data_IF_534910935722
#
_entry.id   IF_534910935722
#
_cell.length_a   1.000
_cell.length_b   1.000
_cell.length_c   1.000
_cell.angle_alpha   90.00
_cell.angle_beta   90.00
_cell.angle_gamma   90.00
#
_symmetry.space_group_name_H-M   'P 1'
#
loop_
_entity.id
_entity.type
_entity.pdbx_description
1 polymer ?
#
# COMPACT_ATOMS: atom_id res chain seq x y z
N UNK A 1 -44.60 -22.58 -16.64
CA UNK A 1 -43.78 -21.59 -15.40
C UNK A 1 -42.32 -21.83 -15.21
N UNK A 2 -41.49 -21.09 -16.27
CA UNK A 2 -39.93 -21.37 -15.72
C UNK A 2 -40.01 -20.84 -14.06
N UNK A 3 -38.85 -22.27 -13.85
CA UNK A 3 -38.27 -22.56 -12.17
C UNK A 3 -37.44 -21.47 -12.68
N UNK A 4 -37.45 -20.41 -11.78
CA UNK A 4 -36.18 -19.79 -11.87
C UNK A 4 -35.02 -19.97 -10.99
N UNK A 5 -34.17 -20.61 -11.58
CA UNK A 5 -32.86 -21.12 -10.26
C UNK A 5 -32.71 -20.12 -9.47
N UNK A 6 -32.64 -20.68 -8.28
CA UNK A 6 -32.16 -19.78 -6.98
C UNK A 6 -30.98 -20.20 -6.30
N UNK A 7 -29.95 -19.74 -5.65
CA UNK A 7 -29.14 -19.97 -5.29
C UNK A 7 -29.25 -19.09 -3.64
N UNK A 8 -28.58 -20.24 -2.83
CA UNK A 8 -28.58 -19.59 -1.54
C UNK A 8 -27.37 -18.69 -1.43
N UNK A 9 -27.74 -17.92 -0.37
CA UNK A 9 -26.36 -16.96 -0.24
C UNK A 9 -25.36 -17.55 1.49
N UNK A 10 -24.62 -18.08 0.87
CA UNK A 10 -23.28 -18.69 1.46
C UNK A 10 -23.20 -17.65 3.07
N UNK A 11 -23.76 -16.67 3.00
CA UNK A 11 -23.19 -16.08 4.28
C UNK A 11 -24.43 -15.16 4.94
N UNK A 12 -25.75 -15.00 4.28
CA UNK A 12 -26.89 -14.63 5.34
C UNK A 12 -28.30 -15.60 5.23
N UNK A 13 -27.54 -16.74 4.54
CA UNK A 13 -28.80 -17.64 3.74
C UNK A 13 -29.86 -17.57 3.35
N UNK A 14 -30.37 -16.21 2.78
CA UNK A 14 -31.35 -15.84 2.00
C UNK A 14 -31.46 -16.50 0.31
N UNK A 15 -32.25 -16.95 -0.04
CA UNK A 15 -32.46 -17.54 -1.14
C UNK A 15 -32.19 -16.58 -2.17
N UNK A 16 -31.21 -15.88 -3.27
CA UNK A 16 -31.40 -15.07 -4.32
C UNK A 16 -31.15 -15.84 -5.33
N UNK A 17 -32.09 -14.98 -6.40
CA UNK A 17 -32.44 -15.53 -8.11
C UNK A 17 -30.74 -15.91 -8.46
N UNK A 18 -30.93 -16.97 -9.52
CA UNK A 18 -29.53 -17.23 -9.56
C UNK A 18 -28.70 -16.50 -10.67
N UNK A 19 -28.94 -15.65 -11.35
CA UNK A 19 -28.44 -14.67 -12.39
C UNK A 19 -28.20 -13.95 -11.54
N UNK A 20 -28.75 -13.11 -10.01
CA UNK A 20 -27.82 -12.04 -9.15
C UNK A 20 -26.52 -12.48 -8.97
N UNK A 21 -25.50 -11.09 -9.73
CA UNK A 21 -23.98 -11.53 -9.03
C UNK A 21 -24.01 -11.15 -7.28
N UNK A 22 -25.21 -10.41 -6.92
CA UNK A 22 -24.78 -9.90 -5.68
C UNK A 22 -26.18 -10.48 -4.95
N UNK A 23 -25.83 -10.70 -3.56
CA UNK A 23 -26.73 -10.91 -2.73
C UNK A 23 -27.26 -9.38 -2.20
N UNK A 24 -28.89 -9.02 -2.53
CA UNK A 24 -29.32 -8.08 -2.21
C UNK A 24 -29.69 -7.75 -0.29
N UNK A 25 -29.46 -9.01 0.27
CA UNK A 25 -29.62 -8.29 1.63
C UNK A 25 -28.29 -7.98 2.43
N UNK A 26 -27.24 -9.16 1.94
CA UNK A 26 -26.01 -9.46 2.77
C UNK A 26 -24.83 -8.64 1.93
N UNK A 27 -25.08 -8.24 0.50
CA UNK A 27 -24.07 -7.35 -0.22
C UNK A 27 -23.05 -8.58 -0.60
N UNK A 28 -23.18 -10.07 -0.37
CA UNK A 28 -22.33 -10.97 -0.64
C UNK A 28 -22.06 -11.48 -2.14
N UNK A 29 -21.12 -11.24 -2.92
CA UNK A 29 -21.07 -11.39 -4.58
C UNK A 29 -20.75 -13.12 -4.77
N UNK A 30 -21.81 -13.83 -5.30
CA UNK A 30 -22.45 -15.00 -5.25
C UNK A 30 -21.82 -15.46 -6.55
N UNK A 31 -20.91 -14.78 -7.63
CA UNK A 31 -20.47 -15.41 -8.57
C UNK A 31 -18.99 -15.81 -8.05
N UNK A 32 -18.45 -16.19 -8.38
CA UNK A 32 -16.77 -16.85 -8.05
C UNK A 32 -16.16 -16.39 -9.58
N UNK A 33 -15.02 -15.80 -9.58
CA UNK A 33 -14.20 -16.30 -11.26
C UNK A 33 -13.23 -16.58 -11.03
N UNK A 34 -12.81 -17.29 -12.22
CA UNK A 34 -11.78 -18.05 -12.47
C UNK A 34 -10.69 -18.10 -11.60
N UNK A 35 -10.40 -16.08 -11.54
CA UNK A 35 -8.86 -15.83 -10.66
C UNK A 35 -8.94 -16.24 -9.52
N UNK A 36 -10.10 -16.38 -9.23
CA UNK A 36 -10.31 -17.04 -7.65
C UNK A 36 -9.81 -17.76 -6.93
N UNK A 37 -9.70 -19.06 -8.17
CA UNK A 37 -9.28 -19.96 -7.42
C UNK A 37 -7.69 -20.19 -7.04
N UNK A 38 -6.60 -19.22 -7.63
CA UNK A 38 -5.53 -18.69 -7.47
C UNK A 38 -5.07 -18.44 -6.13
N UNK A 39 -4.30 -19.05 -5.06
CA UNK A 39 -4.09 -18.70 -3.85
C UNK A 39 -4.23 -17.17 -2.86
N UNK A 40 -3.84 -16.32 -4.27
CA UNK A 40 -3.28 -14.97 -3.99
C UNK A 40 -4.48 -14.06 -4.27
N UNK A 41 -5.82 -14.58 -4.63
CA UNK A 41 -6.49 -14.34 -5.07
C UNK A 41 -7.91 -15.08 -4.10
N UNK A 42 -7.81 -15.82 -3.50
CA UNK A 42 -8.96 -16.52 -2.85
C UNK A 42 -9.62 -15.83 -1.77
N UNK A 43 -11.41 -15.49 -2.36
CA UNK A 43 -11.86 -14.94 -1.14
C UNK A 43 -12.32 -15.42 -0.27
N UNK A 44 -11.86 -14.97 1.40
CA UNK A 44 -12.16 -15.58 2.48
C UNK A 44 -13.41 -15.80 2.89
N UNK A 45 -13.58 -16.71 3.01
CA UNK A 45 -15.56 -16.87 3.28
C UNK A 45 -16.04 -16.88 5.27
N UNK A 46 -14.42 -17.45 5.88
CA UNK A 46 -14.76 -17.65 7.22
C UNK A 46 -15.07 -16.43 7.98
N UNK A 47 -15.86 -16.90 9.04
CA UNK A 47 -16.66 -16.10 10.01
C UNK A 47 -15.64 -15.75 10.97
N UNK A 48 -16.22 -14.07 10.99
CA UNK A 48 -14.91 -13.22 11.56
C UNK A 48 -15.09 -13.11 13.19
N UNK A 49 -14.55 -13.58 13.44
CA UNK A 49 -14.66 -13.88 15.34
C UNK A 49 -13.71 -13.10 16.07
N UNK A 50 -12.55 -12.90 15.53
CA UNK A 50 -11.45 -11.87 16.43
C UNK A 50 -10.42 -10.80 15.60
N UNK A 51 -10.26 -9.55 15.19
CA UNK A 51 -9.07 -9.09 14.36
C UNK A 51 -7.69 -9.75 15.04
N UNK A 52 -7.26 -9.98 14.21
CA UNK A 52 -5.55 -10.32 14.10
C UNK A 52 -5.17 -9.21 14.76
N UNK A 53 -3.72 -9.67 15.47
CA UNK A 53 -3.12 -8.36 16.14
C UNK A 53 -2.31 -8.04 15.04
N UNK A 54 -1.41 -6.45 15.97
CA UNK A 54 -0.91 -5.58 14.81
C UNK A 54 0.43 -6.39 13.73
N UNK A 55 1.32 -7.49 14.57
CA UNK A 55 2.28 -7.76 13.39
C UNK A 55 1.90 -8.98 12.76
N UNK A 56 0.80 -9.56 13.10
CA UNK A 56 0.20 -10.53 12.33
C UNK A 56 -0.49 -10.32 11.16
N UNK A 57 -1.57 -9.10 11.02
CA UNK A 57 -1.75 -8.06 10.05
C UNK A 57 -0.63 -7.86 9.08
N UNK A 58 0.57 -7.66 9.50
CA UNK A 58 1.82 -7.03 8.68
C UNK A 58 2.52 -7.87 8.30
N UNK A 59 2.58 -9.32 8.68
CA UNK A 59 3.43 -10.47 8.21
C UNK A 59 2.38 -11.11 7.58
N UNK A 60 0.89 -11.50 7.89
CA UNK A 60 -0.17 -11.71 6.56
C UNK A 60 -0.10 -10.73 5.30
N UNK A 61 -0.01 -9.23 5.44
CA UNK A 61 -0.11 -9.32 4.23
C UNK A 61 1.55 -8.93 3.20
N UNK A 62 2.24 -10.21 3.81
CA UNK A 62 3.43 -10.93 3.08
C UNK A 62 3.31 -12.09 2.15
N UNK A 63 2.51 -12.89 3.38
CA UNK A 63 2.29 -14.38 3.27
C UNK A 63 0.72 -14.54 2.52
N UNK A 64 0.31 -13.69 3.56
CA UNK A 64 -1.67 -13.92 2.77
C UNK A 64 -2.50 -12.69 2.68
N UNK A 65 -1.67 -11.99 1.45
CA UNK A 65 -2.61 -10.58 1.61
C UNK A 65 -4.19 -10.82 0.95
N UNK A 66 -4.37 -11.26 0.74
CA UNK A 66 -6.04 -11.56 0.45
C UNK A 66 -7.02 -11.64 2.13
N UNK A 67 -6.33 -12.60 3.22
CA UNK A 67 -6.58 -12.95 4.31
C UNK A 67 -6.58 -11.40 5.36
N UNK A 68 -5.21 -10.93 5.07
CA UNK A 68 -4.96 -9.62 5.82
C UNK A 68 -5.93 -8.28 5.17
N UNK A 69 -6.61 -8.17 3.81
CA UNK A 69 -7.19 -7.23 3.45
C UNK A 69 -8.49 -7.61 4.03
N UNK A 70 -8.80 -8.31 3.97
CA UNK A 70 -10.44 -9.28 4.47
C UNK A 70 -10.30 -8.84 5.68
N UNK A 71 -9.33 -8.98 6.76
CA UNK A 71 -9.53 -8.51 8.43
C UNK A 71 -9.17 -6.92 8.48
N UNK A 72 -8.50 -6.46 7.52
CA UNK A 72 -8.26 -4.97 7.70
C UNK A 72 -9.70 -4.32 7.48
N UNK A 73 -10.43 -4.85 6.31
CA UNK A 73 -11.59 -4.89 5.86
C UNK A 73 -13.12 -4.41 7.02
N UNK A 74 -12.93 -5.33 8.04
CA UNK A 74 -13.80 -5.50 9.29
C UNK A 74 -13.55 -4.43 9.99
N UNK A 75 -11.95 -4.12 10.53
CA UNK A 75 -11.76 -3.16 11.51
C UNK A 75 -10.65 -2.17 10.74
N UNK A 76 -11.38 -1.42 9.32
CA UNK A 76 -10.24 -0.48 8.80
C UNK A 76 -10.01 0.72 9.64
N UNK A 77 -10.73 1.18 11.16
CA UNK A 77 -10.31 2.51 11.55
C UNK A 77 -8.69 1.98 12.38
N UNK A 78 -8.34 0.16 12.39
CA UNK A 78 -7.29 0.06 12.76
C UNK A 78 -6.15 -0.43 12.00
N UNK A 79 -6.48 -0.04 10.23
CA UNK A 79 -5.22 -0.59 9.56
C UNK A 79 -3.92 0.26 9.91
N UNK A 80 -3.17 -0.85 9.14
CA UNK A 80 -1.63 -0.48 9.44
C UNK A 80 -1.20 0.79 8.69
N UNK A 81 -2.33 0.94 8.00
CA UNK A 81 -1.60 2.24 6.59
C UNK A 81 -0.36 3.26 6.89
N UNK A 82 -0.77 4.15 8.08
CA UNK A 82 -0.22 5.07 8.41
C UNK A 82 1.66 4.48 8.85
N UNK A 83 1.35 3.51 9.91
CA UNK A 83 2.73 2.91 10.33
C UNK A 83 3.29 2.05 9.23
N UNK A 84 2.75 1.87 8.11
CA UNK A 84 3.26 1.61 6.95
C UNK A 84 4.52 2.40 6.43
N UNK A 85 3.36 3.61 6.20
CA UNK A 85 4.46 5.01 5.70
C UNK A 85 5.58 5.34 7.08
N UNK A 86 5.22 5.21 8.34
CA UNK A 86 6.15 5.74 8.84
C UNK A 86 7.43 4.70 9.00
N UNK A 87 7.54 3.26 9.02
CA UNK A 87 8.23 2.53 9.09
C UNK A 87 9.17 2.86 7.34
N UNK A 88 8.80 2.79 6.35
CA UNK A 88 9.20 3.02 5.40
C UNK A 88 9.84 4.51 5.05
N UNK A 89 9.46 5.27 6.18
CA UNK A 89 10.48 6.75 6.25
C UNK A 89 11.73 6.24 6.89
N UNK A 90 11.24 5.60 7.85
CA UNK A 90 12.72 5.21 8.96
C UNK A 90 14.02 4.60 7.83
N UNK A 91 13.49 3.77 7.11
CA UNK A 91 14.38 3.21 6.15
C UNK A 91 15.04 4.35 5.10
N UNK A 92 14.25 5.21 5.15
CA UNK A 92 14.75 6.46 4.11
C UNK A 92 16.28 6.97 4.90
N UNK A 93 16.01 7.41 6.25
CA UNK A 93 16.94 7.48 7.09
C UNK A 93 17.93 6.88 7.30
N UNK A 94 17.65 5.20 6.99
CA UNK A 94 19.21 4.32 7.19
C UNK A 94 19.51 4.57 5.32
N UNK A 95 18.84 4.69 4.34
CA UNK A 95 19.59 4.90 2.98
C UNK A 95 20.65 5.67 3.13
N UNK A 96 20.10 7.29 3.74
CA UNK A 96 20.83 9.07 3.77
C UNK A 96 21.95 8.22 4.78
N UNK A 97 21.98 7.18 5.85
CA UNK A 97 23.08 6.92 7.01
C UNK A 97 24.26 6.32 5.49
N UNK A 98 23.89 4.96 4.84
CA UNK A 98 24.50 4.49 4.39
C UNK A 98 25.09 4.93 2.95
N UNK A 99 24.59 6.11 2.57
CA UNK A 99 25.08 6.85 1.48
C UNK A 99 26.37 7.53 1.77
N UNK A 100 26.13 8.34 3.09
CA UNK A 100 26.89 8.94 4.22
C UNK A 100 28.10 8.93 4.65
N UNK A 101 28.07 7.36 4.80
CA UNK A 101 29.29 6.03 5.56
C UNK A 101 30.32 6.42 4.43
N UNK A 102 30.06 6.31 2.74
CA UNK A 102 30.92 6.56 1.80
C UNK A 102 32.07 7.77 1.85
N UNK A 103 31.34 8.52 2.52
CA UNK A 103 31.73 10.29 2.52
C UNK A 103 32.19 10.86 3.39
N UNK A 104 34.00 11.21 3.20
CA UNK A 104 35.38 11.20 4.08
C UNK A 104 34.98 12.72 4.01
N UNK A 105 34.93 13.38 4.78
CA UNK A 105 34.64 14.94 4.91
C UNK A 105 35.80 15.39 5.80
N UNK A 106 36.97 14.94 5.70
CA UNK A 106 37.76 15.41 6.91
C UNK A 106 37.90 16.69 7.50
N UNK A 107 37.62 17.74 6.71
CA UNK A 107 37.59 19.11 6.75
C UNK A 107 35.94 19.51 7.95
N UNK A 108 35.25 18.96 7.74
CA UNK A 108 33.52 19.44 8.18
C UNK A 108 33.83 18.73 9.62
N UNK A 109 34.57 17.35 9.04
CA UNK A 109 33.80 16.82 10.49
C UNK A 109 34.56 17.39 11.66
N UNK A 110 36.12 17.66 11.67
CA UNK A 110 36.77 18.69 12.24
C UNK A 110 36.46 20.08 12.90
N UNK A 111 35.70 20.53 11.76
CA UNK A 111 34.66 21.92 12.08
C UNK A 111 33.64 21.59 13.30
N UNK A 112 32.78 20.99 13.06
CA UNK A 112 31.55 20.77 14.22
C UNK A 112 32.12 20.47 15.54
N UNK A 113 31.07 21.21 16.35
CA UNK A 113 31.57 21.46 18.04
C UNK A 113 31.52 19.96 18.73
N UNK A 114 30.61 19.02 17.89
CA UNK A 114 29.85 17.60 18.63
C UNK A 114 29.77 16.92 17.21
N UNK A 115 31.18 16.05 16.77
CA UNK A 115 31.01 15.04 15.47
C UNK A 115 30.51 14.07 15.66
N UNK A 116 30.36 13.38 16.68
CA UNK A 116 29.48 12.48 17.32
C UNK A 116 27.81 12.46 16.95
N UNK A 117 27.67 13.54 16.61
CA UNK A 117 26.20 13.81 16.63
C UNK A 117 25.54 14.16 15.41
N UNK A 118 26.41 14.07 14.64
CA UNK A 118 26.54 14.33 12.96
C UNK A 118 25.56 13.62 12.25
N UNK A 119 25.89 11.73 12.25
CA UNK A 119 25.59 10.82 11.65
C UNK A 119 23.65 10.72 12.28
N UNK A 120 23.45 11.02 14.02
CA UNK A 120 22.04 11.31 14.44
C UNK A 120 21.20 12.03 13.49
N UNK A 121 21.89 13.08 13.26
CA UNK A 121 21.19 14.43 12.51
C UNK A 121 20.79 14.11 11.10
N UNK A 122 21.76 13.72 10.25
CA UNK A 122 22.17 13.32 9.07
C UNK A 122 20.69 12.06 8.47
N UNK A 123 20.60 11.47 9.61
CA UNK A 123 19.44 9.83 9.93
C UNK A 123 17.63 11.09 10.13
N UNK A 124 18.12 12.01 10.84
CA UNK A 124 17.00 12.69 11.05
C UNK A 124 16.18 13.17 9.67
N UNK A 125 17.45 13.84 9.19
CA UNK A 125 17.04 14.88 8.56
C UNK A 125 16.77 13.77 6.74
N UNK A 126 16.92 13.02 6.59
CA UNK A 126 16.67 11.67 5.33
C UNK A 126 15.19 11.23 5.82
N UNK A 127 15.17 10.68 7.21
CA UNK A 127 14.00 10.63 7.72
C UNK A 127 12.76 11.60 7.64
N UNK A 128 13.23 13.04 8.01
CA UNK A 128 12.42 13.68 7.35
C UNK A 128 11.79 13.73 6.17
N UNK A 129 13.12 13.95 4.98
CA UNK A 129 12.44 14.40 3.63
C UNK A 129 12.09 12.69 3.39
N UNK A 130 12.61 11.98 3.55
CA UNK A 130 11.80 10.36 3.05
C UNK A 130 9.98 10.78 3.63
N UNK A 131 9.67 10.97 4.87
CA UNK A 131 8.59 11.14 5.30
C UNK A 131 7.52 11.97 4.70
N UNK A 132 8.02 13.07 3.62
CA UNK A 132 7.27 13.80 3.40
C UNK A 132 7.56 13.14 1.87
N UNK A 133 8.51 12.81 1.47
CA UNK A 133 8.06 12.06 -0.40
C UNK A 133 7.44 11.09 -0.12
N UNK A 134 7.43 9.81 0.71
CA UNK A 134 6.59 8.81 0.37
C UNK A 134 5.24 9.13 0.62
N UNK A 135 5.37 10.13 1.79
CA UNK A 135 3.64 10.56 2.44
C UNK A 135 3.26 11.39 0.54
N UNK A 136 3.76 12.00 0.01
CA UNK A 136 3.07 12.79 -1.05
C UNK A 136 3.04 11.62 -2.34
N UNK A 137 3.83 10.64 -2.57
CA UNK A 137 4.01 9.61 -3.09
C UNK A 137 3.03 8.72 -3.51
N UNK A 138 2.87 8.04 -1.90
CA UNK A 138 1.64 7.25 -1.98
C UNK A 138 0.36 8.19 -1.59
N UNK A 139 0.37 9.11 -1.46
CA UNK A 139 -1.29 10.11 -1.65
C UNK A 139 -1.57 10.06 -3.27
N UNK A 140 -0.31 10.50 -4.29
CA UNK A 140 -0.77 10.13 -5.81
C UNK A 140 -0.20 8.95 -6.21
N UNK A 141 -0.17 8.09 -5.73
CA UNK A 141 -0.47 6.61 -6.16
C UNK A 141 -1.76 6.49 -6.00
N UNK A 142 -2.73 6.18 -4.32
CA UNK A 142 -3.97 5.98 -4.00
C UNK A 142 -4.61 6.58 -4.84
N UNK A 143 -4.28 8.22 -4.91
CA UNK A 143 -5.39 8.96 -6.31
C UNK A 143 -5.42 7.94 -7.86
N UNK A 144 -4.12 8.08 -8.27
CA UNK A 144 -4.33 7.33 -9.43
C UNK A 144 -4.90 5.72 -9.61
N UNK A 145 -4.42 5.08 -8.62
CA UNK A 145 -4.72 3.99 -8.63
C UNK A 145 -6.88 3.81 -8.17
N UNK A 146 -7.39 4.71 -7.34
CA UNK A 146 -8.47 5.10 -7.05
C UNK A 146 -9.20 5.59 -8.53
N UNK A 147 -8.59 6.51 -9.16
CA UNK A 147 -8.86 7.25 -10.67
C UNK A 147 -9.54 5.88 -12.05
N UNK A 148 -8.24 5.00 -11.79
CA UNK A 148 -8.51 3.44 -12.60
C UNK A 148 -9.47 2.66 -12.05
N UNK A 149 -9.66 2.57 -10.81
CA UNK A 149 -11.00 1.90 -10.13
C UNK A 149 -11.70 2.53 -10.06
N UNK A 150 -11.98 3.67 -10.37
CA UNK A 150 -13.56 4.04 -10.54
C UNK A 150 -13.79 3.87 -12.44
N UNK A 151 -12.89 3.88 -13.09
CA UNK A 151 -12.98 3.96 -14.72
C UNK A 151 -13.48 2.12 -14.73
N UNK A 152 -12.48 1.22 -14.14
CA UNK A 152 -12.81 0.00 -13.77
C UNK A 152 -13.95 -0.87 -13.81
N UNK A 153 -14.54 -0.13 -12.46
CA UNK A 153 -15.55 -0.85 -11.48
C UNK A 153 -16.65 0.03 -11.07
N UNK A 154 -16.22 1.29 -11.49
CA UNK A 154 -17.06 2.24 -10.26
C UNK A 154 -17.37 2.54 -9.15
N UNK A 155 -15.54 1.91 -9.00
CA UNK A 155 -15.55 1.97 -7.32
C UNK A 155 -16.31 3.17 -6.23
N UNK A 156 -16.22 4.41 -6.65
CA UNK A 156 -16.60 5.65 -5.73
C UNK A 156 -18.08 4.97 -5.49
N UNK A 157 -18.69 5.09 -6.82
CA UNK A 157 -20.53 4.51 -6.90
C UNK A 157 -20.46 3.30 -5.85
N UNK A 158 -19.96 2.03 -5.62
CA UNK A 158 -19.80 1.13 -5.17
C UNK A 158 -19.74 0.88 -3.90
N UNK A 159 -18.49 1.74 -2.88
CA UNK A 159 -18.34 2.40 -1.87
C UNK A 159 -19.69 3.20 -1.22
N UNK A 160 -20.14 4.10 -2.15
CA UNK A 160 -21.60 5.09 -1.39
C UNK A 160 -22.44 3.79 -1.54
N UNK A 161 -22.63 2.95 -1.84
CA UNK A 161 -23.29 1.98 -2.00
C UNK A 161 -23.12 0.79 -0.73
N UNK A 162 -22.09 0.88 -0.63
CA UNK A 162 -21.91 0.11 0.52
C UNK A 162 -21.95 0.55 1.90
N UNK A 163 -21.14 1.61 1.88
CA UNK A 163 -21.14 2.13 3.35
C UNK A 163 -21.89 3.40 3.32
N UNK A 164 -22.87 4.12 2.92
CA UNK A 164 -23.36 4.75 2.54
C UNK A 164 -23.00 6.45 2.54
N UNK A 165 -23.45 7.59 1.86
CA UNK A 165 -23.29 9.06 2.16
C UNK A 165 -23.69 8.99 3.48
N UNK A 166 -22.69 9.92 4.37
CA UNK A 166 -23.39 10.74 5.88
C UNK A 166 -24.51 11.10 5.49
N UNK A 167 -25.80 10.38 5.81
CA UNK A 167 -26.90 11.15 6.50
C UNK A 167 -27.06 10.98 7.85
N UNK A 168 -27.05 12.58 8.24
CA UNK A 168 -27.40 13.12 9.61
C UNK A 168 -28.44 11.57 10.12
N UNK A 169 -29.28 11.12 9.59
CA UNK A 169 -30.25 9.91 10.51
C UNK A 169 -29.25 8.65 11.02
N UNK A 170 -28.16 8.56 10.35
CA UNK A 170 -27.11 7.39 10.64
C UNK A 170 -26.39 7.83 11.76
N UNK A 171 -26.01 8.54 12.09
CA UNK A 171 -25.41 8.97 13.59
C UNK A 171 -26.26 8.76 14.74
N UNK A 172 -27.59 8.83 14.73
CA UNK A 172 -28.49 8.81 15.74
C UNK A 172 -28.70 7.26 15.70
N UNK A 173 -28.36 5.93 14.96
CA UNK A 173 -28.35 4.71 14.68
C UNK A 173 -26.90 4.26 15.43
N UNK A 174 -25.79 5.11 15.22
CA UNK A 174 -24.50 4.80 15.92
C UNK A 174 -24.37 4.28 17.31
N UNK A 175 -25.33 4.89 18.28
CA UNK A 175 -25.21 5.07 19.65
C UNK A 175 -26.38 4.12 20.11
N UNK A 176 -27.24 3.31 19.36
CA UNK A 176 -28.28 2.48 19.50
C UNK A 176 -27.07 0.91 19.65
N UNK A 177 -27.05 0.53 20.89
CA UNK A 177 -26.13 -0.66 20.88
C UNK A 177 -27.31 -1.79 20.04
N UNK A 178 -26.69 -1.75 19.29
CA UNK A 178 -28.09 -3.75 18.10
C UNK A 178 -27.41 -4.38 19.58
N UNK A 179 -28.71 -5.10 19.29
CA UNK A 179 -29.26 -5.96 20.00
C UNK A 179 -28.20 -7.38 20.24
N UNK A 180 -27.50 -7.97 21.16
CA UNK A 180 -26.65 -8.89 21.36
C UNK A 180 -27.01 -10.29 20.66
N UNK A 181 -28.55 -10.47 20.13
CA UNK A 181 -29.01 -11.56 19.45
C UNK A 181 -29.09 -11.43 17.32
N UNK A 182 -28.51 -9.97 17.13
CA UNK A 182 -29.10 -9.70 15.79
C UNK A 182 -28.52 -10.51 14.72
N UNK A 183 -28.45 -11.87 14.29
CA UNK A 183 -28.16 -12.55 13.53
C UNK A 183 -27.22 -11.96 12.03
N UNK A 184 -27.62 -10.71 12.07
CA UNK A 184 -27.25 -9.83 11.31
C UNK A 184 -25.79 -8.77 11.45
N UNK A 185 -24.96 -8.85 12.71
CA UNK A 185 -24.24 -8.06 12.93
C UNK A 185 -22.89 -7.52 12.23
N UNK A 186 -22.50 -8.21 11.41
CA UNK A 186 -21.46 -8.89 10.20
C UNK A 186 -22.02 -7.55 9.31
N UNK A 187 -22.99 -7.56 8.93
CA UNK A 187 -23.67 -6.34 7.91
C UNK A 187 -24.05 -5.38 8.25
N UNK A 188 -24.31 -5.22 9.21
CA UNK A 188 -25.05 -3.49 9.63
C UNK A 188 -24.06 -2.68 10.21
N UNK A 189 -22.77 -3.41 10.68
CA UNK A 189 -21.74 -3.10 11.01
C UNK A 189 -20.84 -2.85 10.36
N UNK A 190 -20.54 -3.18 8.82
CA UNK A 190 -19.57 -2.63 7.74
C UNK A 190 -20.87 -1.32 7.36
N UNK A 191 -22.27 -1.08 7.28
CA UNK A 191 -22.35 0.27 6.61
C UNK A 191 -22.66 1.46 8.24
N UNK A 192 -22.33 1.36 8.95
CA UNK A 192 -22.03 2.23 10.15
C UNK A 192 -20.27 3.11 9.71
N UNK A 193 -19.46 1.98 9.43
CA UNK A 193 -18.39 2.46 9.41
C UNK A 193 -17.63 3.10 8.37
N UNK A 194 -17.23 4.21 8.10
CA UNK A 194 -16.24 5.10 7.32
C UNK A 194 -15.82 4.33 6.28
N UNK A 195 -15.19 4.71 4.99
CA UNK A 195 -14.64 3.42 4.03
C UNK A 195 -13.10 3.80 4.84
N UNK A 196 -12.45 4.42 5.45
CA UNK A 196 -11.03 4.59 5.16
C UNK A 196 -10.29 4.32 4.25
N UNK A 197 -10.62 5.10 3.14
CA UNK A 197 -9.81 4.63 1.79
C UNK A 197 -8.50 4.26 1.64
N UNK A 198 -7.90 5.30 2.20
CA UNK A 198 -6.69 6.39 2.15
C UNK A 198 -5.76 4.53 3.03
N UNK A 199 -6.16 4.60 4.07
CA UNK A 199 -5.30 4.12 4.79
C UNK A 199 -5.55 2.85 4.78
N UNK A 200 -6.31 1.89 3.95
CA UNK A 200 -6.55 0.39 3.38
C UNK A 200 -5.96 0.12 2.54
N UNK A 201 -5.74 1.59 1.53
CA UNK A 201 -4.83 0.98 0.31
C UNK A 201 -3.59 2.18 0.35
N UNK A 202 -2.98 2.54 1.44
CA UNK A 202 -1.34 2.42 2.16
C UNK A 202 -0.74 1.04 2.44
N UNK A 203 -1.57 0.17 2.79
CA UNK A 203 -1.27 -1.52 3.11
C UNK A 203 -1.04 -1.82 2.11
N UNK A 204 -1.26 -1.23 1.02
CA UNK A 204 -0.48 -1.91 -0.36
C UNK A 204 0.84 -1.43 -0.92
N UNK A 205 1.27 -0.92 0.07
CA UNK A 205 2.90 -0.23 0.05
C UNK A 205 3.59 -0.60 0.93
N UNK A 206 3.18 -2.24 1.79
CA UNK A 206 3.90 -2.59 2.70
C UNK A 206 5.59 -3.54 1.41
N UNK A 207 5.57 -3.74 0.43
CA UNK A 207 6.24 -4.27 -0.18
C UNK A 207 8.00 -3.55 0.12
N UNK A 208 7.65 -1.80 0.08
CA UNK A 208 8.38 -1.06 0.14
C UNK A 208 9.35 -1.37 2.33
N UNK A 209 8.56 -1.69 2.36
CA UNK A 209 9.41 -2.39 3.97
C UNK A 209 10.30 -3.34 3.99
N UNK A 210 10.46 -3.91 2.79
CA UNK A 210 11.87 -4.72 2.62
C UNK A 210 12.56 -4.30 1.85
N UNK A 211 11.99 -4.02 0.53
CA UNK A 211 12.76 -3.00 -0.33
C UNK A 211 13.68 -1.70 0.08
N UNK A 212 13.02 -0.77 0.91
CA UNK A 212 13.46 0.17 1.31
C UNK A 212 15.12 -0.31 1.76
N UNK A 213 15.23 -1.43 2.92
CA UNK A 213 16.35 -1.42 3.78
C UNK A 213 17.13 -2.57 2.69
N UNK A 214 16.54 -3.62 1.96
CA UNK A 214 17.46 -4.04 0.97
C UNK A 214 18.22 -3.25 -0.09
N UNK A 215 17.66 -1.71 -0.04
CA UNK A 215 18.32 -0.82 -0.93
C UNK A 215 19.21 0.54 0.09
N UNK A 216 19.06 0.33 1.32
CA UNK A 216 20.09 0.87 1.91
C UNK A 216 21.19 -0.02 2.13
N UNK A 217 21.35 -1.53 2.47
CA UNK A 217 21.87 -2.63 2.63
C UNK A 217 23.05 -2.33 1.22
N UNK A 218 22.54 -2.33 0.07
CA UNK A 218 23.13 -2.49 -1.33
C UNK A 218 23.67 -1.21 -1.36
N UNK A 219 23.28 -0.08 -1.41
CA UNK A 219 23.94 1.19 -1.02
C UNK A 219 25.42 0.96 -0.19
N UNK A 220 24.69 0.71 1.05
CA UNK A 220 26.01 0.97 2.25
C UNK A 220 27.46 0.24 1.66
N UNK A 221 27.35 -1.22 0.26
CA UNK A 221 27.89 -2.16 0.44
C UNK A 221 28.76 -1.58 -0.93
N UNK A 222 27.57 -1.29 -1.65
CA UNK A 222 28.42 -1.36 -3.01
C UNK A 222 28.73 0.08 -3.78
N UNK A 223 28.45 1.17 -2.37
CA UNK A 223 28.77 2.34 -2.91
C UNK A 223 30.52 2.91 -2.83
N UNK A 224 30.89 3.82 -4.12
CA UNK A 224 32.74 3.55 -3.06
C UNK A 224 32.91 4.76 -2.54
N UNK A 225 34.13 4.73 -1.79
CA UNK A 225 34.55 5.66 -0.66
C UNK A 225 35.06 6.88 -1.58
N UNK A 226 34.54 7.82 -1.08
CA UNK A 226 35.13 9.13 -1.70
C UNK A 226 35.79 10.02 -0.67
N UNK A 227 37.06 10.33 -0.61
CA UNK A 227 37.69 11.24 0.18
C UNK A 227 37.84 12.61 -0.48
N UNK A 228 37.34 13.37 0.41
CA UNK A 228 37.44 15.10 -0.41
C UNK A 228 38.92 15.77 0.60
N UNK A 229 39.95 15.61 0.07
CA UNK A 229 41.17 16.74 1.11
C UNK A 229 40.68 18.29 0.91
N UNK A 230 39.86 18.63 0.37
CA UNK A 230 39.86 20.35 -0.09
C UNK A 230 37.93 20.53 0.26
N UNK A 231 37.92 21.86 0.81
CA UNK A 231 35.94 22.22 0.68
C UNK A 231 36.05 22.76 -0.59
N UNK A 232 36.08 21.33 -1.70
CA UNK A 232 35.51 21.52 -3.21
C UNK A 232 34.04 21.62 -3.03
N UNK A 233 33.46 22.12 -4.03
CA UNK A 233 32.04 22.53 -4.15
C UNK A 233 30.71 21.70 -3.55
N UNK A 234 30.09 21.65 -2.81
CA UNK A 234 28.88 20.75 -2.52
C UNK A 234 28.18 20.04 -3.97
N UNK A 235 28.36 20.89 -4.90
CA UNK A 235 27.60 20.20 -6.10
C UNK A 235 28.79 18.94 -6.58
N UNK A 236 30.25 18.78 -6.20
CA UNK A 236 30.87 17.93 -7.21
C UNK A 236 30.54 16.31 -6.34
N UNK A 237 30.22 16.32 -4.70
CA UNK A 237 30.57 15.52 -3.97
C UNK A 237 28.83 14.41 -4.41
N UNK A 238 27.89 15.64 -4.43
CA UNK A 238 26.80 15.49 -5.13
C UNK A 238 26.45 14.41 -6.47
N UNK A 239 27.70 15.06 -7.37
CA UNK A 239 27.77 14.45 -8.85
C UNK A 239 28.41 13.02 -8.83
N UNK A 240 28.99 13.04 -7.87
CA UNK A 240 29.84 11.56 -7.16
C UNK A 240 29.21 10.71 -6.80
N UNK A 241 28.88 10.95 -5.97
CA UNK A 241 27.41 10.17 -5.22
C UNK A 241 26.27 10.08 -5.49
N UNK A 242 25.58 10.76 -6.47
CA UNK A 242 24.22 10.23 -7.61
C UNK A 242 24.87 10.33 -9.12
N UNK A 243 26.04 9.78 -9.04
CA UNK A 243 26.63 8.90 -10.18
C UNK A 243 25.70 8.54 -11.36
N UNK A 244 25.04 8.81 -12.64
CA UNK A 244 23.91 8.34 -13.00
C UNK A 244 24.86 6.70 -13.63
N UNK A 245 26.07 7.07 -14.15
CA UNK A 245 26.48 5.56 -14.30
C UNK A 245 26.85 4.17 -13.37
N UNK A 246 26.61 5.26 -12.39
CA UNK A 246 26.23 3.68 -11.03
C UNK A 246 25.99 2.71 -11.12
N UNK A 247 26.46 1.48 -11.48
CA UNK A 247 25.53 0.07 -11.42
C UNK A 247 24.56 -0.08 -10.39
N UNK A 248 25.18 0.60 -8.89
CA UNK A 248 24.64 0.08 -7.53
C UNK A 248 23.27 0.87 -7.58
N UNK A 249 23.23 2.30 -8.05
CA UNK A 249 22.27 2.93 -8.43
C UNK A 249 21.14 2.08 -9.20
N UNK A 250 21.54 1.86 -10.54
CA UNK A 250 20.76 0.85 -11.56
C UNK A 250 20.17 -0.16 -10.82
N UNK A 251 20.83 -1.07 -9.65
CA UNK A 251 20.54 -2.35 -8.85
C UNK A 251 19.41 -1.36 -8.44
N UNK A 252 19.10 -0.61 -7.26
CA UNK A 252 18.44 0.39 -6.78
C UNK A 252 17.00 0.15 -7.36
N UNK A 253 17.24 0.70 -8.47
CA UNK A 253 16.16 1.82 -9.68
C UNK A 253 15.24 0.59 -10.10
N UNK A 254 16.16 -0.38 -10.25
CA UNK A 254 15.35 -2.07 -10.91
C UNK A 254 14.67 -2.52 -10.18
N UNK A 255 14.90 -2.55 -8.63
CA UNK A 255 14.25 -3.43 -8.03
C UNK A 255 13.29 -2.42 -7.40
N UNK A 256 13.07 -1.01 -7.42
CA UNK A 256 11.78 -0.55 -7.31
C UNK A 256 11.00 -0.59 -8.33
N UNK A 257 11.48 -0.41 -9.69
CA UNK A 257 10.53 -0.56 -11.01
C UNK A 257 9.79 -1.67 -10.83
N UNK A 258 10.22 -3.17 -10.64
CA UNK A 258 9.77 -4.37 -10.28
C UNK A 258 8.66 -3.70 -8.97
N UNK A 259 9.16 -3.73 -8.37
CA UNK A 259 8.24 -3.21 -6.74
C UNK A 259 7.25 -2.52 -7.28
N UNK A 260 6.84 -1.11 -8.21
CA UNK A 260 5.74 -0.29 -8.39
C UNK A 260 5.13 -1.20 -9.40
N UNK A 261 5.76 -1.37 -10.34
CA UNK A 261 5.06 -2.16 -11.52
C UNK A 261 4.75 -4.05 -11.56
N UNK A 262 4.72 -4.48 -10.43
CA UNK A 262 4.58 -6.07 -10.07
C UNK A 262 3.52 -6.14 -8.66
N UNK A 263 4.20 -5.64 -7.53
CA UNK A 263 3.66 -6.07 -6.01
C UNK A 263 3.05 -5.09 -5.72
N UNK A 264 3.06 -4.30 -6.35
CA UNK A 264 2.16 -2.60 -5.85
C UNK A 264 0.63 -2.87 -6.56
N UNK A 265 0.84 -3.37 -7.73
CA UNK A 265 -0.59 -3.33 -8.13
C UNK A 265 -1.53 -4.76 -7.35
N UNK A 266 -0.53 -5.50 -7.44
CA UNK A 266 -1.09 -6.96 -7.31
C UNK A 266 -1.92 -6.84 -5.47
N UNK A 267 -1.23 -6.17 -4.48
CA UNK A 267 -2.01 -5.44 -3.40
C UNK A 267 -3.21 -4.58 -3.66
N UNK A 268 -2.67 -3.45 -4.36
CA UNK A 268 -3.72 -2.55 -4.57
C UNK A 268 -5.01 -3.01 -5.22
N UNK A 269 -4.58 -4.36 -5.66
CA UNK A 269 -5.87 -5.17 -6.49
C UNK A 269 -6.69 -5.27 -5.86
N UNK A 270 -6.02 -6.36 -4.72
CA UNK A 270 -6.66 -6.91 -3.47
C UNK A 270 -7.46 -6.13 -2.52
N UNK A 271 -6.85 -5.10 -2.06
CA UNK A 271 -7.36 -3.29 -1.64
C UNK A 271 -8.53 -3.37 -2.37
N UNK A 272 -8.54 -3.03 -3.13
CA UNK A 272 -9.91 -2.62 -4.30
C UNK A 272 -10.83 -3.68 -4.19
N UNK A 273 -10.61 -4.95 -4.75
CA UNK A 273 -11.35 -5.68 -4.71
C UNK A 273 -12.41 -5.99 -3.39
N UNK A 274 -11.79 -5.79 -2.12
CA UNK A 274 -12.07 -6.26 -0.92
C UNK A 274 -12.78 -5.13 -0.50
N UNK A 275 -12.70 -3.57 -0.72
CA UNK A 275 -13.19 -2.49 -0.24
C UNK A 275 -14.93 -2.18 -0.90
N UNK A 276 -14.76 -2.97 -2.10
CA UNK A 276 -15.98 -2.69 -3.28
C UNK A 276 -16.22 -3.99 -3.37
N UNK A 277 -16.47 -4.89 -2.78
CA UNK A 277 -16.31 -6.28 -3.69
C UNK A 277 -16.75 -6.73 -4.68
N UNK A 278 -15.43 -5.93 -5.90
CA UNK A 278 -15.80 -6.01 -6.82
C UNK A 278 -15.40 -6.93 -8.02
N UNK A 279 -15.02 -7.12 -9.32
CA UNK A 279 -14.65 -8.03 -9.90
C UNK A 279 -13.36 -8.28 -10.08
N UNK A 280 -12.47 -9.38 -9.67
CA UNK A 280 -10.80 -9.25 -9.34
C UNK A 280 -10.35 -8.97 -10.34
N UNK A 281 -10.44 -9.58 -11.61
CA UNK A 281 -9.79 -9.52 -12.74
C UNK A 281 -9.80 -8.09 -13.88
N UNK A 282 -11.26 -6.88 -13.99
CA UNK A 282 -10.99 -6.34 -14.17
C UNK A 282 -10.14 -4.99 -13.45
N UNK A 283 -10.11 -5.40 -12.10
CA UNK A 283 -9.67 -4.30 -10.87
C UNK A 283 -7.63 -4.68 -11.60
N UNK A 284 -7.83 -6.27 -11.62
CA UNK A 284 -6.49 -6.84 -11.92
C UNK A 284 -6.02 -5.73 -13.00
N UNK A 285 -6.13 -6.11 -14.17
CA UNK A 285 -5.70 -5.52 -15.26
C UNK A 285 -5.78 -3.85 -15.18
N UNK A 286 -6.93 -3.20 -14.57
CA UNK A 286 -6.52 -1.73 -14.58
C UNK A 286 -5.30 -1.12 -13.57
N UNK A 287 -5.24 -2.08 -12.52
CA UNK A 287 -4.06 -2.08 -11.13
C UNK A 287 -2.95 -2.03 -12.37
N UNK A 288 -2.58 -3.17 -13.06
CA UNK A 288 -1.20 -3.62 -13.63
C UNK A 288 -1.13 -2.32 -14.91
N UNK A 289 -2.36 -2.32 -15.78
CA UNK A 289 -1.80 -0.88 -16.93
C UNK A 289 -1.54 0.05 -15.92
N UNK A 290 -2.21 0.32 -15.03
CA UNK A 290 -1.45 2.08 -13.95
C UNK A 290 0.21 1.72 -13.39
N UNK A 291 0.21 0.23 -12.60
CA UNK A 291 1.45 0.07 -12.16
C UNK A 291 2.57 0.30 -13.11
N UNK A 292 2.41 -0.50 -14.42
CA UNK A 292 3.27 -0.53 -15.22
C UNK A 292 3.60 1.03 -15.77
N UNK A 293 2.38 1.81 -16.14
CA UNK A 293 2.92 2.91 -16.78
C UNK A 293 3.47 3.90 -16.25
N UNK A 294 3.43 3.87 -14.16
CA UNK A 294 3.62 4.63 -13.21
C UNK A 294 5.27 4.36 -13.28
N UNK A 295 5.23 2.58 -13.16
CA UNK A 295 6.97 2.24 -13.14
C UNK A 295 7.76 2.34 -14.26
N UNK A 296 7.59 2.45 -15.18
CA UNK A 296 7.89 3.23 -16.48
C UNK A 296 8.41 4.69 -16.72
N UNK A 297 7.11 5.34 -15.94
CA UNK A 297 7.69 6.77 -15.81
C UNK A 297 8.27 7.53 -14.72
N UNK A 298 8.68 6.81 -13.29
CA UNK A 298 9.43 7.00 -12.71
C UNK A 298 10.97 6.42 -12.88
N UNK A 299 11.20 5.46 -13.44
CA UNK A 299 12.21 4.99 -14.10
C UNK A 299 12.89 5.55 -15.37
N UNK A 300 12.31 6.20 -15.87
CA UNK A 300 12.40 7.23 -16.86
C UNK A 300 12.85 8.82 -16.27
N UNK A 301 12.25 9.18 -15.37
CA UNK A 301 12.81 10.24 -14.61
C UNK A 301 13.85 10.34 -13.63
N UNK A 302 14.40 9.13 -13.81
CA UNK A 302 15.66 8.83 -13.04
C UNK A 302 17.11 9.06 -13.64
N UNK A 303 17.77 10.07 -12.94
CA UNK A 303 18.79 10.33 -13.70
C UNK A 303 20.15 9.64 -14.61
N UNK A 304 19.75 8.10 -13.96
CA UNK A 304 21.08 6.82 -14.21
C UNK A 304 20.40 6.37 -15.58
N UNK A 305 19.56 6.69 -16.44
CA UNK A 305 18.87 6.75 -17.98
C UNK A 305 18.91 7.92 -18.69
N UNK A 306 19.16 9.01 -17.96
CA UNK A 306 19.26 10.28 -19.53
C UNK A 306 20.71 10.35 -19.18
N UNK A 307 21.70 9.88 -18.89
CA UNK A 307 22.89 10.41 -18.83
C UNK A 307 23.59 11.55 -18.83
N UNK A 308 23.02 12.54 -17.80
CA UNK A 308 23.52 13.53 -18.14
C UNK A 308 24.14 14.09 -16.77
#
# INVERSE_FOLDING_TARGET
MATVATIRCPRCGNEVRGNYFTCTFCGKRLRKERIEEFYLFKRIEEEWVTPLGFFEKLIYLFINPSRAFWDINHLRKKSPGYFILLFNSLTYGLIGLATASHVSIQSVINSMRYPSLAPLILYILFFLFGFVYQSLLYLFLIWIYGKAANYSVNFSERLEQRFGGESIEKQQYKDRKLSPFSIYKGGTLLQTQKPYKTKMFMCAFVPFLIINPLNALILAIGLPDIYLSAPSGSADIFLMLFDPNSSVWAAVHIIEFIIMGFWVPLLMTIAIRELSNSSTLRVLVSSYIVGILIAIFFYLLRPTLLGY
#
